data_IF_100099677375
#
_entry.id   IF_100099677375
#
_cell.length_a   1.000
_cell.length_b   1.000
_cell.length_c   1.000
_cell.angle_alpha   90.00
_cell.angle_beta   90.00
_cell.angle_gamma   90.00
#
_symmetry.space_group_name_H-M   'P 1'
#
loop_
_entity.id
_entity.type
_entity.pdbx_description
1 polymer ?
#
# COMPACT_ATOMS: atom_id res chain seq x y z
N UNK A 1 -35.23 34.55 55.17
CA UNK A 1 -35.10 34.83 53.76
C UNK A 1 -34.22 34.15 53.84
N UNK A 2 -33.38 33.19 52.62
CA UNK A 2 -32.51 33.04 52.01
C UNK A 2 -32.60 31.50 51.36
N UNK A 3 -33.73 31.35 50.07
CA UNK A 3 -33.14 30.48 49.17
C UNK A 3 -32.19 29.59 48.34
N UNK A 4 -31.37 29.15 48.68
CA UNK A 4 -30.64 28.42 47.71
C UNK A 4 -30.85 27.39 46.88
N UNK A 5 -30.96 27.70 45.57
CA UNK A 5 -31.51 27.11 44.44
C UNK A 5 -29.96 26.19 44.03
N UNK A 6 -30.62 25.02 43.47
CA UNK A 6 -29.97 23.74 43.38
C UNK A 6 -28.83 24.08 41.82
N UNK A 7 -28.02 23.46 41.52
CA UNK A 7 -27.27 23.10 40.40
C UNK A 7 -26.69 21.70 40.48
N UNK A 8 -27.07 20.67 40.55
CA UNK A 8 -26.17 19.12 40.31
C UNK A 8 -26.65 19.43 38.10
N UNK A 9 -25.13 19.65 37.86
CA UNK A 9 -24.87 19.84 36.37
C UNK A 9 -24.24 17.99 36.34
N UNK A 10 -25.26 17.00 35.69
CA UNK A 10 -24.38 15.75 35.31
C UNK A 10 -22.99 16.24 34.54
N UNK A 11 -21.80 16.09 34.45
CA UNK A 11 -21.04 16.23 33.32
C UNK A 11 -21.07 14.71 32.63
N UNK A 12 -21.41 15.13 31.38
CA UNK A 12 -21.24 14.56 30.53
C UNK A 12 -19.94 13.97 29.87
N UNK A 13 -18.76 13.38 30.26
CA UNK A 13 -18.03 12.94 29.60
C UNK A 13 -18.31 11.94 28.88
N UNK A 14 -19.28 11.97 27.59
CA UNK A 14 -19.29 11.20 26.96
C UNK A 14 -17.72 11.80 25.83
N UNK A 15 -16.83 10.91 26.25
CA UNK A 15 -15.50 10.62 25.58
C UNK A 15 -15.73 9.64 24.76
N UNK A 16 -16.02 9.99 23.33
CA UNK A 16 -16.29 9.23 22.27
C UNK A 16 -14.68 8.65 22.44
N UNK A 17 -14.13 7.70 22.70
CA UNK A 17 -12.65 7.22 22.90
C UNK A 17 -13.09 6.75 21.15
N UNK A 18 -12.50 7.22 20.01
CA UNK A 18 -11.71 6.35 19.47
C UNK A 18 -10.57 5.36 19.68
N UNK A 19 -10.87 4.33 20.33
CA UNK A 19 -9.84 3.43 20.10
C UNK A 19 -9.30 3.29 19.02
N UNK A 20 -7.87 4.22 18.87
CA UNK A 20 -6.92 4.39 18.02
C UNK A 20 -6.88 2.80 18.00
N UNK A 21 -7.05 1.72 17.17
CA UNK A 21 -7.01 0.58 16.40
C UNK A 21 -5.59 0.84 15.38
N UNK A 22 -4.38 0.99 16.72
CA UNK A 22 -3.17 0.86 16.10
C UNK A 22 -3.15 -0.75 15.48
N UNK A 23 -3.60 -0.62 14.28
CA UNK A 23 -3.10 -2.24 13.45
C UNK A 23 -1.37 -1.73 14.05
N UNK A 24 -1.19 -3.11 14.82
CA UNK A 24 0.44 -3.58 14.21
C UNK A 24 0.72 -3.50 12.72
N UNK A 25 1.69 -2.28 11.74
CA UNK A 25 1.79 -2.49 10.69
C UNK A 25 2.98 -3.64 10.97
N UNK A 26 3.05 -4.63 9.78
CA UNK A 26 4.29 -5.53 10.09
C UNK A 26 5.26 -4.71 10.00
N UNK A 27 6.05 -5.01 11.02
CA UNK A 27 7.39 -4.47 11.24
C UNK A 27 8.36 -5.78 10.47
N UNK A 28 8.91 -4.64 9.33
CA UNK A 28 9.81 -5.76 8.32
C UNK A 28 10.85 -5.47 9.61
N UNK A 29 11.05 -7.15 10.04
CA UNK A 29 12.54 -7.51 10.63
C UNK A 29 13.12 -6.93 10.14
N UNK A 30 14.35 -6.34 10.96
CA UNK A 30 15.26 -5.66 10.76
C UNK A 30 16.24 -6.59 9.47
N UNK A 31 16.52 -7.69 10.39
CA UNK A 31 17.23 -8.66 9.38
C UNK A 31 16.19 -9.60 8.20
N UNK A 32 15.01 -9.48 7.85
CA UNK A 32 14.74 -10.20 6.64
C UNK A 32 15.56 -9.69 5.23
N UNK A 33 15.22 -10.87 4.44
CA UNK A 33 16.43 -10.24 2.90
C UNK A 33 15.37 -9.75 1.73
N UNK A 34 16.11 -9.09 1.23
CA UNK A 34 15.15 -8.69 0.51
C UNK A 34 13.84 -9.19 -0.65
N UNK A 35 14.32 -10.46 -0.75
CA UNK A 35 13.78 -11.22 -1.76
C UNK A 35 12.36 -11.77 -0.24
N UNK A 36 12.51 -12.16 0.62
CA UNK A 36 11.35 -12.46 1.69
C UNK A 36 10.57 -10.77 1.70
N UNK A 37 11.35 -10.01 2.01
CA UNK A 37 10.61 -8.84 2.15
C UNK A 37 8.95 -8.37 0.50
N UNK A 38 9.94 -8.94 -0.58
CA UNK A 38 9.08 -8.70 -1.73
C UNK A 38 8.07 -10.01 -1.39
N UNK A 39 7.78 -11.15 -1.42
CA UNK A 39 7.63 -11.95 -0.93
C UNK A 39 6.62 -11.83 -0.16
N UNK A 40 6.27 -11.33 0.97
CA UNK A 40 5.86 -11.31 2.06
C UNK A 40 4.80 -10.11 1.78
N UNK A 41 5.06 -9.22 0.77
CA UNK A 41 4.24 -7.73 0.25
C UNK A 41 2.79 -8.19 -0.36
N UNK A 42 3.45 -9.83 -0.98
CA UNK A 42 1.87 -10.37 -1.91
C UNK A 42 1.84 -9.88 -3.45
N UNK A 43 2.36 -8.25 -3.48
CA UNK A 43 2.75 -7.48 -4.55
C UNK A 43 3.18 -8.26 -5.94
N UNK A 44 4.27 -8.43 -5.58
CA UNK A 44 5.37 -9.28 -6.71
C UNK A 44 5.91 -10.55 -6.21
N UNK A 45 5.57 -10.96 -7.40
CA UNK A 45 6.33 -12.73 -7.44
C UNK A 45 7.68 -12.58 -8.00
N UNK A 46 8.65 -13.07 -7.21
CA UNK A 46 10.21 -13.38 -7.82
C UNK A 46 9.90 -14.18 -8.36
N UNK A 47 10.50 -13.75 -10.24
CA UNK A 47 10.53 -15.06 -11.00
C UNK A 47 12.19 -15.78 -11.17
N UNK A 48 12.88 -14.48 -10.57
CA UNK A 48 14.46 -14.83 -10.79
C UNK A 48 15.16 -13.65 -10.58
N UNK A 49 16.53 -13.93 -10.32
CA UNK A 49 17.29 -13.05 -9.97
C UNK A 49 18.69 -13.02 -10.92
N UNK A 50 19.24 -12.19 -11.45
CA UNK A 50 20.74 -12.03 -12.10
C UNK A 50 21.48 -11.59 -11.69
N UNK A 51 23.07 -10.97 -11.52
CA UNK A 51 23.74 -10.46 -11.18
C UNK A 51 24.93 -10.36 -11.99
N UNK A 52 25.80 -9.20 -12.08
CA UNK A 52 27.28 -9.41 -12.03
C UNK A 52 27.98 -8.35 -11.62
N UNK A 53 28.93 -9.32 -11.66
CA UNK A 53 30.36 -8.29 -11.01
C UNK A 53 31.04 -7.72 -12.12
N UNK A 54 32.14 -6.84 -11.41
CA UNK A 54 33.43 -6.46 -12.29
C UNK A 54 34.53 -6.96 -12.09
N UNK A 55 35.18 -7.66 -12.39
CA UNK A 55 36.26 -8.79 -11.38
C UNK A 55 37.47 -7.81 -11.81
N UNK A 56 37.70 -6.99 -13.29
CA UNK A 56 39.03 -6.22 -13.45
C UNK A 56 39.00 -4.95 -12.87
N UNK A 57 37.90 -4.99 -11.71
CA UNK A 57 37.73 -3.44 -11.15
C UNK A 57 37.27 -3.42 -9.73
N UNK A 58 38.87 -4.04 -8.56
CA UNK A 58 38.03 -4.55 -7.66
C UNK A 58 37.71 -3.02 -6.62
N UNK A 59 38.48 -1.95 -7.18
CA UNK A 59 38.33 -0.53 -6.59
C UNK A 59 37.15 -0.20 -6.68
N UNK A 60 35.82 -1.00 -7.37
CA UNK A 60 34.80 0.07 -7.78
C UNK A 60 33.98 -1.01 -6.59
N UNK A 61 33.90 -1.72 -6.21
CA UNK A 61 32.72 -2.45 -5.29
C UNK A 61 31.31 -2.47 -5.90
N UNK A 62 31.26 -2.83 -7.12
CA UNK A 62 30.09 -2.19 -7.96
C UNK A 62 29.49 -3.92 -8.02
N UNK A 63 28.67 -4.57 -7.57
CA UNK A 63 28.33 -5.50 -7.33
C UNK A 63 26.67 -5.02 -8.21
N UNK A 64 26.45 -5.40 -9.06
CA UNK A 64 24.80 -5.25 -9.78
C UNK A 64 24.13 -6.23 -9.66
N UNK A 65 22.69 -6.49 -9.51
CA UNK A 65 21.65 -6.97 -9.31
C UNK A 65 20.85 -6.34 -9.84
N UNK A 66 19.79 -7.48 -10.78
CA UNK A 66 18.65 -7.78 -11.00
C UNK A 66 17.24 -8.67 -10.53
N UNK A 67 16.35 -7.89 -10.14
CA UNK A 67 15.34 -8.98 -9.82
C UNK A 67 13.72 -8.93 -11.08
N UNK A 68 13.66 -10.01 -11.80
CA UNK A 68 12.59 -10.27 -12.46
C UNK A 68 11.10 -10.34 -11.41
N UNK A 69 10.49 -9.67 -11.80
CA UNK A 69 9.01 -9.73 -11.00
C UNK A 69 7.87 -9.94 -11.67
N UNK A 70 7.38 -10.66 -10.88
CA UNK A 70 5.64 -10.42 -11.77
C UNK A 70 4.54 -10.37 -11.00
N UNK A 71 3.56 -8.87 -11.33
CA UNK A 71 2.04 -8.30 -10.42
C UNK A 71 1.40 -9.72 -10.40
N UNK A 72 1.44 -9.60 -8.82
CA UNK A 72 0.52 -10.61 -8.33
C UNK A 72 -1.26 -10.28 -9.29
N UNK A 73 -1.97 -11.57 -9.52
CA UNK A 73 -3.50 -11.10 -10.13
C UNK A 73 -3.90 -9.96 -9.02
N UNK A 74 -3.96 -9.79 -8.24
CA UNK A 74 -5.07 -9.45 -6.93
C UNK A 74 -4.51 -7.72 -7.16
N UNK A 75 -3.18 -7.31 -7.62
CA UNK A 75 -2.77 -6.08 -7.72
C UNK A 75 -2.73 -5.80 -9.32
N UNK A 76 -3.24 -6.68 -10.26
CA UNK A 76 -3.21 -6.32 -11.65
C UNK A 76 -4.26 -5.04 -11.90
N UNK A 77 -5.25 -5.10 -11.41
CA UNK A 77 -6.36 -3.79 -11.58
C UNK A 77 -5.53 -2.82 -11.38
N UNK A 78 -4.34 -2.54 -10.51
CA UNK A 78 -3.89 -1.11 -9.95
C UNK A 78 -2.52 -1.02 -10.74
N UNK A 79 -1.91 -2.05 -12.08
CA UNK A 79 -0.80 -1.64 -12.75
C UNK A 79 -1.05 -0.11 -13.00
N UNK A 80 -1.11 0.57 -13.60
CA UNK A 80 -1.04 2.25 -13.85
C UNK A 80 -1.31 2.97 -12.80
N UNK A 81 -1.63 2.82 -11.27
CA UNK A 81 -1.60 3.56 -10.53
C UNK A 81 0.04 2.75 -9.99
N UNK A 82 0.40 1.69 -10.32
CA UNK A 82 1.86 1.32 -9.56
C UNK A 82 2.36 1.56 -10.61
N UNK A 83 2.89 1.87 -11.95
CA UNK A 83 3.69 2.42 -12.79
C UNK A 83 3.59 3.98 -12.49
N UNK A 84 2.99 4.59 -12.22
CA UNK A 84 2.58 6.05 -12.26
C UNK A 84 3.68 6.29 -11.05
N UNK A 85 3.40 5.49 -9.59
CA UNK A 85 4.04 5.82 -8.40
C UNK A 85 5.81 5.84 -8.64
N UNK A 86 6.02 4.31 -9.79
CA UNK A 86 7.56 4.27 -10.14
C UNK A 86 8.47 5.27 -10.20
N UNK A 87 7.53 6.05 -11.69
CA UNK A 87 7.70 6.55 -12.55
C UNK A 87 8.02 8.19 -11.44
N UNK A 88 7.00 8.38 -10.69
CA UNK A 88 7.12 9.45 -9.39
C UNK A 88 8.34 9.40 -8.18
N UNK A 89 8.69 8.40 -7.82
CA UNK A 89 9.13 8.18 -6.85
C UNK A 89 10.97 7.10 -6.38
N UNK A 90 10.90 7.33 -7.97
CA UNK A 90 12.62 6.37 -7.95
C UNK A 90 13.33 7.17 -7.70
N UNK A 91 13.70 6.54 -6.37
CA UNK A 91 15.55 6.91 -6.21
C UNK A 91 16.49 6.75 -6.83
N UNK A 92 17.72 8.05 -6.91
CA UNK A 92 18.98 7.69 -7.83
C UNK A 92 19.47 5.96 -7.90
N UNK A 93 19.89 5.66 -8.46
CA UNK A 93 20.62 4.12 -8.47
C UNK A 93 19.80 2.72 -8.56
N UNK A 94 18.43 3.60 -8.27
CA UNK A 94 17.45 1.95 -8.59
C UNK A 94 16.99 2.24 -9.81
N UNK A 95 16.41 1.36 -10.52
CA UNK A 95 15.42 1.18 -11.17
C UNK A 95 14.72 0.10 -11.89
N UNK A 96 12.97 0.31 -11.36
CA UNK A 96 12.05 -0.54 -11.42
C UNK A 96 11.56 -0.33 -12.18
N UNK A 97 11.06 -1.24 -13.34
CA UNK A 97 10.75 -0.74 -14.64
C UNK A 97 9.94 -2.06 -15.49
N UNK A 98 8.77 -1.49 -15.61
CA UNK A 98 7.77 -2.87 -16.47
C UNK A 98 8.17 -3.01 -17.84
N UNK A 99 9.00 -4.12 -18.26
CA UNK A 99 8.90 -4.63 -19.69
C UNK A 99 7.81 -4.95 -20.27
N UNK A 100 7.33 -4.42 -21.55
CA UNK A 100 6.09 -4.83 -22.06
C UNK A 100 6.16 -6.14 -22.57
N UNK A 101 7.20 -6.19 -23.22
CA UNK A 101 7.39 -7.39 -24.24
C UNK A 101 7.28 -8.56 -23.43
N UNK A 102 7.84 -8.81 -21.96
CA UNK A 102 8.35 -9.58 -20.99
C UNK A 102 6.99 -10.17 -20.02
N UNK A 103 6.07 -8.73 -19.91
CA UNK A 103 4.84 -8.64 -19.05
C UNK A 103 6.10 -8.94 -17.97
N UNK A 104 6.84 -8.19 -17.53
CA UNK A 104 7.33 -8.33 -16.11
C UNK A 104 7.91 -6.86 -15.29
N UNK A 105 8.19 -7.25 -13.95
CA UNK A 105 8.92 -5.66 -13.62
C UNK A 105 10.00 -6.37 -13.48
N UNK A 106 11.10 -5.05 -14.11
CA UNK A 106 12.68 -5.30 -13.95
C UNK A 106 13.14 -4.14 -12.54
N UNK A 107 13.54 -5.32 -11.36
CA UNK A 107 14.06 -3.96 -10.48
C UNK A 107 15.95 -4.48 -10.55
N UNK A 108 16.57 -2.99 -10.86
CA UNK A 108 17.89 -3.06 -10.88
C UNK A 108 18.39 -2.41 -10.04
N UNK A 109 19.38 -2.63 -9.46
CA UNK A 109 20.05 -2.05 -8.18
C UNK A 109 21.76 -2.15 -8.30
N UNK A 110 22.32 -1.63 -7.39
CA UNK A 110 23.72 -2.29 -7.16
C UNK A 110 23.72 -2.37 -5.40
N UNK A 111 24.28 -3.20 -5.26
CA UNK A 111 24.79 -3.81 -3.85
C UNK A 111 24.91 -3.11 -2.67
N UNK A 112 25.19 -1.79 -2.96
CA UNK A 112 25.57 -0.77 -2.08
C UNK A 112 24.04 0.19 -1.86
N UNK A 113 23.20 0.02 -2.74
CA UNK A 113 21.66 0.64 -2.51
C UNK A 113 20.79 -0.27 -2.01
N UNK A 114 21.12 -1.30 -1.60
CA UNK A 114 19.98 -2.46 -1.23
C UNK A 114 19.05 -1.40 -0.76
N UNK A 115 19.56 -0.82 0.86
CA UNK A 115 19.31 -0.37 1.91
C UNK A 115 17.84 0.88 1.12
N UNK A 116 18.24 1.40 0.41
CA UNK A 116 17.67 2.26 -0.52
C UNK A 116 16.75 1.33 -1.33
N UNK A 117 17.00 0.43 -1.64
CA UNK A 117 15.70 -0.58 -2.45
C UNK A 117 14.92 -0.44 -1.29
N UNK A 118 14.89 -1.41 -0.10
CA UNK A 118 14.30 -1.49 0.58
C UNK A 118 13.61 -0.38 1.11
N UNK A 119 13.95 0.39 1.49
CA UNK A 119 12.85 2.03 1.58
C UNK A 119 12.34 2.68 0.92
N UNK A 120 12.51 2.32 -0.54
CA UNK A 120 11.85 2.81 -1.90
C UNK A 120 10.92 2.02 -1.85
N UNK A 121 10.94 0.73 -1.75
CA UNK A 121 9.86 -0.61 -1.96
C UNK A 121 8.69 -0.64 -1.13
N UNK A 122 9.27 -0.59 0.22
CA UNK A 122 8.19 -0.64 1.45
C UNK A 122 7.06 1.09 1.54
N UNK A 123 8.14 2.12 1.31
CA UNK A 123 6.83 3.15 0.43
C UNK A 123 5.90 2.76 -0.41
N UNK A 124 6.58 2.12 -2.24
CA UNK A 124 5.25 2.12 -2.89
C UNK A 124 4.24 0.87 -2.20
N UNK A 125 5.36 -0.39 -1.38
CA UNK A 125 4.18 -1.63 -0.82
C UNK A 125 3.10 -0.89 -0.32
N UNK A 126 3.32 0.03 0.84
CA UNK A 126 2.49 1.08 1.50
C UNK A 126 1.53 1.82 0.86
N UNK A 127 1.95 2.49 -0.52
CA UNK A 127 1.02 3.14 -1.19
C UNK A 127 0.15 2.43 -2.05
N UNK A 128 0.12 1.45 -2.68
CA UNK A 128 -0.19 0.44 -3.32
C UNK A 128 -1.12 -0.26 -2.76
N UNK A 129 -0.46 -0.84 -1.50
CA UNK A 129 -1.90 -1.68 -0.30
C UNK A 129 -2.64 -0.74 0.05
N UNK A 130 -2.44 0.54 -0.03
CA UNK A 130 -3.49 1.71 0.45
C UNK A 130 -4.45 1.89 -0.61
N UNK A 131 -4.36 1.89 -1.34
CA UNK A 131 -4.94 2.11 -2.83
C UNK A 131 -5.70 0.77 -2.92
N UNK A 132 -5.42 0.10 -3.31
CA UNK A 132 -6.26 -1.54 -3.05
C UNK A 132 -7.79 -1.46 -1.57
N UNK A 133 -7.14 -1.32 -0.85
CA UNK A 133 -8.06 -0.62 0.50
C UNK A 133 -8.60 -0.07 0.19
N UNK A 134 -8.63 1.15 0.24
CA UNK A 134 -9.78 2.59 0.06
C UNK A 134 -10.78 1.89 -1.51
N UNK A 135 -10.06 1.40 -2.76
CA UNK A 135 -11.10 0.97 -3.82
C UNK A 135 -12.26 -0.28 -3.30
N UNK A 136 -11.17 -0.66 -2.21
CA UNK A 136 -12.54 -2.30 -2.13
C UNK A 136 -13.33 -0.91 -0.35
N UNK A 137 -13.11 -0.26 0.21
CA UNK A 137 -13.89 0.61 0.83
C UNK A 137 -15.03 1.54 -0.04
N UNK A 138 -14.56 2.07 -1.04
CA UNK A 138 -15.49 3.11 -2.19
C UNK A 138 -16.05 2.13 -3.01
N UNK A 139 -16.36 0.82 -3.33
CA UNK A 139 -16.92 -0.48 -3.66
C UNK A 139 -18.10 -0.25 -2.69
N UNK A 140 -17.91 -0.65 -1.44
CA UNK A 140 -18.35 -1.21 -0.62
C UNK A 140 -19.64 0.27 -0.21
N UNK A 141 -19.07 1.36 -0.06
CA UNK A 141 -19.84 2.75 0.19
C UNK A 141 -20.74 2.87 -0.66
N UNK A 142 -20.28 2.70 -2.85
CA UNK A 142 -21.12 3.28 -3.66
C UNK A 142 -22.09 1.66 -3.84
N UNK A 143 -22.09 -0.08 -3.24
CA UNK A 143 -23.03 -0.16 -3.25
C UNK A 143 -24.00 -0.39 -2.31
N UNK A 144 -23.79 0.22 -1.21
CA UNK A 144 -24.97 0.52 0.08
C UNK A 144 -25.76 1.99 -0.48
N UNK A 145 -24.75 2.67 -1.26
CA UNK A 145 -25.68 3.77 -1.90
C UNK A 145 -26.46 3.45 -2.79
N UNK A 146 -26.31 2.60 -3.59
CA UNK A 146 -27.04 2.27 -4.79
C UNK A 146 -28.25 1.78 -4.01
N UNK A 147 -28.76 0.71 -3.13
CA UNK A 147 -29.26 -0.09 -2.07
C UNK A 147 -30.28 0.95 -1.46
N UNK A 148 -29.85 1.90 -1.14
CA UNK A 148 -30.39 3.03 -0.12
C UNK A 148 -31.27 3.72 -1.06
N UNK A 149 -30.91 3.93 -2.69
CA UNK A 149 -31.63 4.87 -3.53
C UNK A 149 -32.99 4.02 -4.21
N UNK A 150 -32.48 2.66 -4.25
CA UNK A 150 -33.90 1.73 -4.67
C UNK A 150 -34.96 1.66 -3.52
N UNK A 151 -34.37 1.52 -2.18
CA UNK A 151 -35.02 1.58 -1.19
C UNK A 151 -35.77 2.15 -0.93
N UNK A 152 -35.61 4.05 -1.40
CA UNK A 152 -36.22 5.45 -1.25
C UNK A 152 -36.78 5.31 -2.09
N UNK A 153 -36.87 4.87 -3.43
CA UNK A 153 -37.51 4.20 -4.72
C UNK A 153 -38.88 3.72 -4.47
N UNK A 154 -38.85 3.09 -3.77
CA UNK A 154 -39.72 1.50 -3.46
C UNK A 154 -40.83 2.65 -2.35
N UNK A 155 -40.34 3.27 -1.50
CA UNK A 155 -40.67 4.18 -0.57
C UNK A 155 -41.61 5.18 -0.79
N UNK A 156 -41.20 5.86 -1.61
CA UNK A 156 -42.25 6.53 -2.65
C UNK A 156 -42.88 5.95 -3.67
N UNK A 157 -42.91 5.34 -3.94
CA UNK A 157 -43.91 4.65 -4.90
C UNK A 157 -45.34 4.07 -3.78
N UNK A 158 -44.60 3.68 -2.42
CA UNK A 158 -46.12 2.82 -1.48
C UNK A 158 -46.37 4.28 -1.06
N UNK A 159 -45.83 5.71 -0.74
CA UNK A 159 -46.51 6.59 -0.15
C UNK A 159 -47.10 7.34 -1.28
N UNK A 160 -46.96 7.51 -1.98
CA UNK A 160 -48.03 7.61 -3.08
C UNK A 160 -48.52 6.92 -3.85
N UNK A 161 -49.14 5.42 -3.93
CA UNK A 161 -49.95 4.72 -4.16
C UNK A 161 -51.23 4.76 -3.06
#
# INVERSE_FOLDING_TARGET
MSVAFSKNSPSYSDVFAFQQVSKSSPSIAENQSLLEMIADSGIFQVIGSAGFDFPNFPETQKKFKVLYLNLSDDFSSLMGILNGLIHLGQPSGVVLQYEKELDRFNLKFYLHDEELVRNYLVKLFASISGEKRFRKVLRRVIEVEKARKVEEKFLYQELLA
#
